data_IF_907106623517
#
_entry.id   IF_907106623517
#
_cell.length_a   1.000
_cell.length_b   1.000
_cell.length_c   1.000
_cell.angle_alpha   90.00
_cell.angle_beta   90.00
_cell.angle_gamma   90.00
#
_symmetry.space_group_name_H-M   'P 1'
#
loop_
_entity.id
_entity.type
_entity.pdbx_description
1 polymer ?
#
# COMPACT_ATOMS: atom_id res chain seq x y z
N UNK A 1 -9.90 6.22 3.14
CA UNK A 1 -9.79 4.50 2.44
C UNK A 1 -8.27 4.76 2.44
N UNK A 2 -7.26 5.63 2.51
CA UNK A 2 -6.35 5.05 2.71
C UNK A 2 -5.91 5.51 4.14
N UNK A 3 -6.40 5.93 4.89
CA UNK A 3 -6.20 5.94 6.79
C UNK A 3 -6.52 4.51 7.31
N UNK A 4 -7.24 3.54 6.34
CA UNK A 4 -7.43 2.07 6.46
C UNK A 4 -6.78 1.63 6.17
N UNK A 5 -6.09 1.74 5.03
CA UNK A 5 -4.73 1.02 4.60
C UNK A 5 -3.71 0.90 5.20
N UNK A 6 -3.58 2.45 6.32
CA UNK A 6 -2.08 2.66 7.11
C UNK A 6 -2.41 1.70 8.55
N UNK A 7 -3.67 1.85 9.20
CA UNK A 7 -4.13 1.25 9.84
C UNK A 7 -3.68 -0.02 10.06
N UNK A 8 -4.34 -0.77 8.66
CA UNK A 8 -4.06 -2.27 8.59
C UNK A 8 -2.34 -2.54 8.74
N UNK A 9 -1.62 -1.68 7.84
CA UNK A 9 -0.10 -2.29 7.89
C UNK A 9 0.45 -1.94 9.30
N UNK A 10 0.32 -0.88 10.07
CA UNK A 10 0.78 -0.09 11.09
C UNK A 10 0.38 -2.02 12.38
N UNK A 11 -1.16 -1.73 12.58
CA UNK A 11 -1.37 -3.18 13.26
C UNK A 11 -0.67 -4.95 12.90
N UNK A 12 -0.88 -5.23 11.66
CA UNK A 12 0.10 -6.60 11.30
C UNK A 12 1.09 -6.26 11.60
N UNK A 13 2.31 -4.98 11.49
CA UNK A 13 3.47 -5.17 12.11
C UNK A 13 3.67 -5.08 13.71
N UNK A 14 2.69 -4.56 14.23
CA UNK A 14 2.93 -4.55 15.94
C UNK A 14 2.40 -5.87 15.95
N UNK A 15 1.64 -6.77 15.83
CA UNK A 15 1.02 -8.19 15.82
C UNK A 15 2.66 -9.34 15.59
N UNK A 16 3.04 -8.65 14.69
CA UNK A 16 4.12 -9.69 13.89
C UNK A 16 5.53 -9.77 14.47
N UNK A 17 5.60 -8.24 16.07
CA UNK A 17 6.62 -8.28 16.98
C UNK A 17 6.11 -9.20 18.12
N UNK A 18 5.00 -9.26 17.98
CA UNK A 18 4.60 -10.44 19.88
C UNK A 18 4.50 -11.30 19.83
N UNK A 19 5.50 -12.07 20.65
CA UNK A 19 6.00 -13.56 20.74
C UNK A 19 4.77 -14.16 20.92
N UNK A 20 4.59 -15.03 20.37
CA UNK A 20 4.14 -16.14 20.27
C UNK A 20 2.67 -16.07 21.62
N UNK A 21 1.34 -16.19 21.27
CA UNK A 21 -0.13 -16.70 22.01
C UNK A 21 -1.12 -17.61 20.84
N UNK A 22 -1.88 -18.38 20.88
CA UNK A 22 -2.62 -18.52 20.11
C UNK A 22 -3.96 -17.65 19.40
N UNK A 23 -3.96 -16.50 20.42
CA UNK A 23 -5.00 -15.31 20.40
C UNK A 23 -4.63 -14.27 19.46
N UNK A 24 -3.39 -13.99 19.52
CA UNK A 24 -2.82 -12.90 18.50
C UNK A 24 -2.13 -13.63 17.35
N UNK A 25 -2.12 -14.83 17.33
CA UNK A 25 -1.99 -15.52 15.95
C UNK A 25 -3.14 -15.39 15.09
N UNK A 26 -4.60 -15.79 15.81
CA UNK A 26 -6.02 -15.37 15.63
C UNK A 26 -6.43 -13.86 14.90
N UNK A 27 -5.95 -12.95 16.16
CA UNK A 27 -6.33 -11.58 15.63
C UNK A 27 -5.46 -10.78 14.50
N UNK A 28 -3.76 -11.70 13.88
CA UNK A 28 -2.78 -11.43 12.95
C UNK A 28 -3.66 -12.08 11.20
N UNK A 29 -4.11 -13.42 11.63
CA UNK A 29 -4.74 -13.97 10.51
C UNK A 29 -6.15 -12.85 9.88
N UNK A 30 -6.71 -12.54 10.97
CA UNK A 30 -8.55 -11.80 11.24
C UNK A 30 -7.41 -10.48 10.32
N UNK A 31 -6.67 -9.72 11.06
CA UNK A 31 -6.16 -8.29 10.66
C UNK A 31 -6.04 -8.79 9.24
N UNK A 32 -5.12 -9.66 8.77
CA UNK A 32 -4.60 -9.87 7.48
C UNK A 32 -5.51 -10.29 6.71
N UNK A 33 -6.74 -11.61 6.73
CA UNK A 33 -8.05 -10.89 5.88
C UNK A 33 -8.40 -9.97 5.49
N UNK A 34 -8.57 -9.15 6.69
CA UNK A 34 -9.24 -7.57 6.35
C UNK A 34 -8.54 -6.81 5.51
N UNK A 35 -7.25 -6.85 5.73
CA UNK A 35 -6.17 -6.20 4.59
C UNK A 35 -6.34 -6.68 3.41
N UNK A 36 -6.14 -7.73 3.02
CA UNK A 36 -6.60 -8.38 1.89
C UNK A 36 -7.61 -8.30 0.78
N UNK A 37 -8.89 -7.68 1.69
CA UNK A 37 -10.00 -7.89 1.25
C UNK A 37 -10.09 -6.15 1.50
N UNK A 38 -9.48 -5.30 1.66
CA UNK A 38 -9.20 -3.88 1.21
C UNK A 38 -8.91 -3.81 0.47
N UNK A 39 -7.86 -4.20 0.21
CA UNK A 39 -6.84 -4.22 -0.97
C UNK A 39 -7.90 -4.78 -2.08
N UNK A 40 -8.28 -5.77 -2.16
CA UNK A 40 -8.92 -5.68 -3.76
C UNK A 40 -10.12 -5.28 -4.07
N UNK A 41 -10.73 -4.79 -2.77
CA UNK A 41 -11.89 -3.47 -2.62
C UNK A 41 -11.52 -2.48 -3.70
N UNK A 42 -9.85 -1.63 -3.03
CA UNK A 42 -9.41 -1.04 -3.61
C UNK A 42 -9.00 -1.18 -4.83
N UNK A 43 -8.69 -2.16 -5.74
CA UNK A 43 -8.51 -2.52 -6.94
C UNK A 43 -10.08 -3.17 -8.00
N UNK A 44 -11.06 -3.30 -6.95
CA UNK A 44 -12.51 -3.32 -7.31
C UNK A 44 -12.98 -2.11 -8.03
N UNK A 45 -12.36 -0.95 -7.22
CA UNK A 45 -12.93 0.01 -7.23
C UNK A 45 -13.31 1.02 -8.71
N UNK A 46 -12.13 0.15 -9.43
CA UNK A 46 -11.82 1.11 -10.54
C UNK A 46 -11.02 2.65 -10.61
N UNK A 47 -10.95 2.93 -9.12
CA UNK A 47 -10.17 4.32 -8.99
C UNK A 47 -9.02 4.53 -9.20
N UNK A 48 -7.87 4.49 -10.52
CA UNK A 48 -6.86 4.73 -10.41
C UNK A 48 -5.78 5.57 -9.79
N UNK A 49 -6.84 6.51 -8.68
CA UNK A 49 -6.38 7.30 -8.38
C UNK A 49 -6.27 6.82 -6.37
N UNK A 50 -7.12 5.90 -6.57
CA UNK A 50 -6.92 5.01 -5.34
C UNK A 50 -5.82 3.95 -5.02
N UNK A 51 -5.65 2.90 -6.49
CA UNK A 51 -5.18 2.47 -6.30
C UNK A 51 -3.54 2.78 -6.62
N UNK A 52 -3.11 3.56 -7.24
CA UNK A 52 -1.79 3.99 -7.10
C UNK A 52 -1.63 4.58 -5.50
N UNK A 53 -2.19 5.20 -4.91
CA UNK A 53 -1.87 5.77 -3.77
C UNK A 53 -1.85 4.52 -2.93
N UNK A 54 -2.69 2.97 -2.48
CA UNK A 54 -2.50 1.95 -2.19
C UNK A 54 -0.99 1.66 -2.55
N UNK A 55 -0.46 1.43 -3.70
CA UNK A 55 0.28 0.60 -4.16
C UNK A 55 1.63 1.32 -3.67
N UNK A 56 1.66 2.88 -4.00
CA UNK A 56 2.62 3.85 -2.94
C UNK A 56 3.02 3.24 -1.42
N UNK A 57 1.72 3.08 -0.99
CA UNK A 57 1.77 3.30 0.59
C UNK A 57 2.03 1.68 0.97
N UNK A 58 1.89 0.94 0.40
CA UNK A 58 2.55 -0.66 0.59
C UNK A 58 4.15 -0.70 0.24
N UNK A 59 4.69 -0.38 -0.74
CA UNK A 59 5.51 -0.18 -1.40
C UNK A 59 6.56 0.49 0.25
N UNK A 60 6.15 1.83 0.41
CA UNK A 60 6.73 2.76 1.47
C UNK A 60 7.24 1.67 2.61
N UNK A 61 6.31 1.31 2.70
CA UNK A 61 6.32 0.32 4.37
C UNK A 61 7.24 -0.77 3.87
N UNK A 62 6.92 -1.49 3.06
CA UNK A 62 7.99 -2.50 3.09
C UNK A 62 9.60 -1.88 2.77
N UNK A 63 9.78 -0.94 2.08
CA UNK A 63 10.76 -0.15 2.31
C UNK A 63 11.71 0.12 3.35
N UNK A 64 10.41 0.61 4.33
CA UNK A 64 10.71 0.87 5.73
C UNK A 64 10.83 -0.57 6.98
N UNK A 65 10.52 -1.56 6.71
CA UNK A 65 10.02 -2.67 7.78
C UNK A 65 10.97 -3.55 7.21
N UNK A 66 10.70 -4.23 5.94
CA UNK A 66 11.23 -5.68 5.25
C UNK A 66 12.52 -5.28 4.46
N UNK A 67 12.85 -3.97 3.65
CA UNK A 67 13.96 -4.03 3.11
C UNK A 67 15.13 -4.48 3.44
N UNK A 68 15.84 -5.69 3.63
CA UNK A 68 17.26 -6.40 3.94
C UNK A 68 18.31 -6.91 3.43
N UNK A 69 18.21 -6.31 1.98
CA UNK A 69 19.01 -6.12 0.99
C UNK A 69 19.38 -4.94 0.67
N UNK A 70 20.54 -4.35 -0.34
CA UNK A 70 21.38 -3.75 -1.29
C UNK A 70 20.09 -3.32 -2.31
N UNK A 71 19.84 -4.79 -2.96
CA UNK A 71 18.88 -4.93 -4.03
C UNK A 71 17.80 -4.88 -3.76
N UNK A 72 17.00 -5.60 -2.89
CA UNK A 72 15.29 -4.84 -2.45
C UNK A 72 15.35 -3.51 -2.12
N UNK A 73 16.11 -2.96 -1.45
CA UNK A 73 16.05 -1.09 -1.60
C UNK A 73 15.95 -0.70 -2.64
N UNK A 74 17.23 -1.08 -3.72
CA UNK A 74 17.15 0.02 -4.54
C UNK A 74 15.86 -0.82 -5.66
N UNK A 75 15.31 -1.51 -5.62
CA UNK A 75 14.17 -2.09 -5.96
C UNK A 75 12.51 -1.65 -5.80
N UNK A 76 12.91 -1.12 -4.18
CA UNK A 76 11.71 -0.35 -3.98
C UNK A 76 11.67 0.46 -4.16
N UNK A 77 12.89 1.32 -4.10
CA UNK A 77 12.89 2.94 -4.41
C UNK A 77 12.91 3.18 -5.68
N UNK A 78 13.45 2.39 -6.26
CA UNK A 78 13.07 2.92 -7.98
C UNK A 78 11.37 2.36 -8.22
N UNK A 79 10.70 1.30 -7.67
CA UNK A 79 8.95 1.63 -7.91
C UNK A 79 8.58 2.44 -7.53
N UNK A 80 8.64 3.21 -6.11
CA UNK A 80 8.57 4.75 -5.77
C UNK A 80 8.40 6.24 -6.52
N UNK A 81 9.85 5.86 -7.20
CA UNK A 81 10.00 6.55 -8.56
C UNK A 81 9.13 6.56 -9.81
N UNK A 82 8.83 5.40 -9.87
CA UNK A 82 8.18 4.97 -11.10
C UNK A 82 6.49 5.00 -10.87
N UNK A 83 5.93 4.77 -9.62
CA UNK A 83 4.41 5.16 -8.96
C UNK A 83 4.66 6.76 -9.07
N UNK A 84 5.65 7.49 -8.62
CA UNK A 84 5.76 8.83 -8.63
C UNK A 84 5.52 9.62 -9.94
N UNK A 85 6.28 9.24 -10.98
CA UNK A 85 6.29 9.47 -12.37
C UNK A 85 4.29 8.92 -12.97
N UNK A 86 3.76 7.80 -12.54
CA UNK A 86 2.45 7.56 -12.92
C UNK A 86 1.72 8.64 -12.17
N UNK A 87 1.67 8.81 -11.35
CA UNK A 87 0.80 10.42 -10.24
C UNK A 87 0.89 11.16 -11.22
N UNK A 88 1.99 11.53 -11.69
CA UNK A 88 2.54 12.76 -12.39
C UNK A 88 1.50 13.10 -13.68
N UNK A 89 1.79 11.73 -14.22
CA UNK A 89 0.95 11.65 -16.07
C UNK A 89 -0.50 11.82 -15.74
N UNK A 90 -0.97 11.00 -14.53
CA UNK A 90 -2.38 10.46 -14.32
C UNK A 90 -2.88 11.96 -13.58
N UNK A 91 -2.41 13.07 -13.01
CA UNK A 91 -2.42 14.46 -12.55
C UNK A 91 -2.73 15.38 -13.89
N UNK A 92 -2.18 15.20 -15.03
CA UNK A 92 -2.59 16.18 -16.61
C UNK A 92 -3.34 15.41 -16.79
N UNK A 93 -3.32 14.35 -17.09
CA UNK A 93 -4.29 13.67 -18.27
C UNK A 93 -6.17 14.48 -17.19
N UNK A 94 -5.98 14.28 -16.30
CA UNK A 94 -7.24 14.53 -15.51
C UNK A 94 -7.48 16.43 -15.60
N UNK A 95 -6.47 16.90 -15.99
CA UNK A 95 -6.24 18.54 -16.03
C UNK A 95 -6.30 18.42 -17.27
N UNK A 96 -6.28 17.93 -18.17
CA UNK A 96 -6.50 17.76 -19.78
C UNK A 96 -8.13 17.58 -19.72
N UNK A 97 -8.55 16.60 -19.26
CA UNK A 97 -9.87 16.43 -19.46
C UNK A 97 -10.94 17.61 -18.35
N UNK A 98 -10.28 18.30 -17.92
CA UNK A 98 -11.48 19.61 -17.35
C UNK A 98 -11.16 20.61 -18.56
N UNK A 99 -10.01 20.51 -19.08
CA UNK A 99 -10.10 21.69 -20.42
C UNK A 99 -10.92 22.04 -21.35
N UNK A 100 -11.11 20.44 -21.92
CA UNK A 100 -12.03 19.89 -23.04
C UNK A 100 -13.28 19.75 -22.72
N UNK A 101 -13.93 20.15 -21.44
CA UNK A 101 -15.51 20.41 -21.04
C UNK A 101 -15.81 21.68 -20.68
#
# INVERSE_FOLDING_TARGET
MIGKLAKFIAQEYTLMEMNVETVEVRALHELRTDFCNHVLSIGQSGDLSLIIEAEYNIIIEDLKRYANSPGMISSLETALIEINSIKKHTKKMYRCKSVLN
#
